data_IF_063527966055
#
_entry.id   IF_063527966055
#
_cell.length_a   1.000
_cell.length_b   1.000
_cell.length_c   1.000
_cell.angle_alpha   90.00
_cell.angle_beta   90.00
_cell.angle_gamma   90.00
#
_symmetry.space_group_name_H-M   'P 1'
#
loop_
_entity.id
_entity.type
_entity.pdbx_description
1 polymer ?
#
# COMPACT_ATOMS: atom_id res chain seq x y z
N UNK A 1 20.22 -14.04 2.82
CA UNK A 1 18.49 -14.21 2.77
C UNK A 1 18.57 -14.63 4.25
N UNK A 2 19.17 -15.71 4.79
CA UNK A 2 18.54 -15.73 6.31
C UNK A 2 17.60 -14.03 7.19
N UNK A 3 19.25 -13.19 6.76
CA UNK A 3 18.82 -12.30 7.85
C UNK A 3 17.86 -11.16 7.65
N UNK A 4 17.97 -10.91 6.12
CA UNK A 4 16.79 -10.76 5.44
C UNK A 4 14.73 -11.10 6.23
N UNK A 5 15.20 -12.42 5.55
CA UNK A 5 13.80 -13.37 6.23
C UNK A 5 13.33 -12.97 7.55
N UNK A 6 14.32 -13.26 8.52
CA UNK A 6 14.27 -12.79 9.77
C UNK A 6 14.00 -11.20 9.94
N UNK A 7 14.30 -10.27 9.49
CA UNK A 7 14.14 -9.08 9.76
C UNK A 7 12.53 -8.57 9.13
N UNK A 8 12.12 -9.25 8.42
CA UNK A 8 10.63 -8.77 7.29
C UNK A 8 9.53 -9.56 8.52
N UNK A 9 10.07 -11.33 8.90
CA UNK A 9 9.02 -11.20 9.93
C UNK A 9 8.97 -10.97 11.22
N UNK A 10 9.93 -10.37 11.96
CA UNK A 10 9.90 -9.42 13.17
C UNK A 10 9.21 -8.37 13.03
N UNK A 11 9.64 -7.58 11.52
CA UNK A 11 8.85 -6.35 11.81
C UNK A 11 7.62 -6.26 11.71
N UNK A 12 6.75 -7.48 10.96
CA UNK A 12 5.42 -8.06 10.91
C UNK A 12 5.30 -8.36 12.63
N UNK A 13 5.61 -9.33 13.06
CA UNK A 13 5.26 -9.39 15.31
C UNK A 13 5.08 -7.92 15.44
N UNK A 14 6.35 -7.45 15.73
CA UNK A 14 6.51 -5.88 15.89
C UNK A 14 4.79 -4.88 15.32
N UNK A 15 4.73 -5.32 14.39
CA UNK A 15 2.95 -4.12 13.67
C UNK A 15 1.43 -5.29 14.27
N UNK A 16 1.59 -6.02 14.10
CA UNK A 16 0.11 -7.32 14.50
C UNK A 16 0.39 -8.05 15.73
N UNK A 17 -0.21 -7.39 16.77
CA UNK A 17 -0.70 -8.20 18.36
C UNK A 17 -1.15 -9.79 17.58
N UNK A 18 -1.66 -9.55 16.80
CA UNK A 18 -1.88 -11.38 16.53
C UNK A 18 -1.00 -12.07 16.14
N UNK A 19 0.12 -11.57 15.36
CA UNK A 19 1.68 -12.45 15.23
C UNK A 19 2.28 -12.68 16.22
N UNK A 20 2.25 -14.33 16.77
CA UNK A 20 2.64 -15.02 17.54
C UNK A 20 3.78 -15.85 17.06
N UNK A 21 4.08 -15.88 16.12
CA UNK A 21 5.68 -17.05 15.58
C UNK A 21 5.83 -16.43 13.99
N UNK A 22 6.97 -16.83 13.88
CA UNK A 22 7.49 -16.50 12.37
C UNK A 22 6.98 -17.94 11.85
N UNK A 23 6.72 -18.94 12.03
CA UNK A 23 6.15 -19.76 11.58
C UNK A 23 4.78 -19.68 11.24
N UNK A 24 3.83 -19.29 11.92
CA UNK A 24 2.35 -18.97 11.54
C UNK A 24 2.69 -17.64 11.00
N UNK A 25 3.31 -16.51 10.81
CA UNK A 25 3.67 -15.31 9.73
C UNK A 25 3.49 -15.81 8.72
N UNK A 26 4.87 -16.72 8.73
CA UNK A 26 5.29 -17.21 7.29
C UNK A 26 3.70 -18.20 6.59
N UNK A 27 3.25 -19.26 7.29
CA UNK A 27 2.59 -20.10 6.42
C UNK A 27 0.97 -19.31 6.41
N UNK A 28 0.68 -18.27 7.40
CA UNK A 28 -1.01 -17.80 7.36
C UNK A 28 -0.96 -16.73 6.62
N UNK A 29 -0.15 -15.64 6.98
CA UNK A 29 -0.34 -14.65 6.23
C UNK A 29 -0.23 -14.21 4.76
N UNK A 30 -1.27 -14.16 3.71
CA UNK A 30 -1.46 -13.54 2.50
C UNK A 30 -0.33 -12.83 2.05
N UNK A 31 -0.18 -11.57 3.00
CA UNK A 31 0.68 -10.40 1.83
C UNK A 31 2.17 -11.11 2.37
N UNK A 32 2.44 -11.81 3.11
CA UNK A 32 4.10 -12.20 3.04
C UNK A 32 4.24 -13.24 1.88
N UNK A 33 3.17 -14.01 1.59
CA UNK A 33 3.35 -14.82 0.27
C UNK A 33 3.13 -14.05 -1.15
N UNK A 34 2.10 -12.85 -0.82
CA UNK A 34 2.16 -11.71 -2.00
C UNK A 34 3.97 -11.21 -2.67
N UNK A 35 4.08 -10.66 -1.37
CA UNK A 35 5.49 -10.14 -1.34
C UNK A 35 6.73 -10.97 -1.84
N UNK A 36 6.88 -12.58 -1.43
CA UNK A 36 7.59 -13.66 -1.69
C UNK A 36 7.52 -13.41 -3.31
N UNK A 37 5.89 -13.87 -3.79
CA UNK A 37 5.70 -14.45 -5.36
C UNK A 37 6.19 -12.72 -5.96
N UNK A 38 6.14 -11.64 -5.67
CA UNK A 38 5.79 -10.60 -6.40
C UNK A 38 7.42 -10.26 -6.54
N UNK A 39 8.84 -10.59 -5.58
CA UNK A 39 9.75 -10.42 -5.75
C UNK A 39 10.29 -11.53 -7.10
N UNK A 40 9.81 -12.56 -7.01
CA UNK A 40 10.26 -13.36 -7.95
C UNK A 40 9.57 -13.41 -9.23
N UNK A 41 8.40 -12.25 -9.33
CA UNK A 41 7.53 -12.30 -11.02
C UNK A 41 8.32 -10.22 -11.21
N UNK A 42 8.78 -9.65 -10.33
CA UNK A 42 9.58 -8.53 -10.45
C UNK A 42 11.32 -8.83 -11.23
N UNK A 43 11.82 -9.98 -10.64
CA UNK A 43 13.24 -10.12 -11.17
C UNK A 43 13.13 -10.86 -12.47
N UNK A 44 11.90 -12.03 -12.91
CA UNK A 44 11.49 -12.24 -14.38
C UNK A 44 11.22 -11.09 -15.23
N UNK A 45 10.30 -9.67 -14.25
CA UNK A 45 10.18 -8.71 -14.93
C UNK A 45 11.38 -7.96 -16.28
N UNK A 46 12.08 -7.94 -15.01
CA UNK A 46 13.07 -7.13 -14.91
C UNK A 46 14.40 -7.65 -16.12
N UNK A 47 13.94 -9.45 -16.16
CA UNK A 47 14.44 -10.23 -17.56
C UNK A 47 14.00 -9.98 -18.68
N UNK A 48 13.13 -8.82 -18.88
CA UNK A 48 12.08 -8.60 -19.88
C UNK A 48 11.33 -9.86 -20.14
N UNK A 49 10.93 -11.14 -19.36
CA UNK A 49 9.96 -12.07 -19.52
C UNK A 49 8.89 -11.83 -19.21
N UNK A 50 8.33 -10.83 -20.28
CA UNK A 50 7.27 -9.95 -19.20
C UNK A 50 5.77 -10.69 -18.98
N UNK A 51 5.66 -11.51 -20.02
CA UNK A 51 4.71 -12.83 -19.93
C UNK A 51 4.49 -13.70 -18.49
N UNK A 52 5.71 -14.18 -18.81
CA UNK A 52 6.03 -15.10 -17.67
C UNK A 52 5.69 -14.37 -16.45
N UNK A 53 6.33 -12.98 -16.23
CA UNK A 53 6.02 -12.41 -14.60
C UNK A 53 4.97 -12.06 -14.18
N UNK A 54 4.07 -11.70 -15.80
CA UNK A 54 2.47 -11.41 -15.54
C UNK A 54 1.88 -12.61 -15.25
N UNK A 55 2.01 -13.62 -15.77
CA UNK A 55 1.29 -15.55 -15.35
C UNK A 55 1.39 -15.48 -13.60
N UNK A 56 2.89 -15.17 -13.30
CA UNK A 56 3.71 -15.34 -11.93
C UNK A 56 2.46 -14.35 -11.15
N UNK A 57 2.36 -13.36 -11.55
CA UNK A 57 2.11 -12.35 -10.71
C UNK A 57 -0.28 -12.63 -10.62
N UNK A 58 -0.48 -13.39 -11.99
CA UNK A 58 -1.92 -13.14 -11.41
C UNK A 58 -1.95 -14.80 -10.42
N UNK A 59 -0.94 -15.82 -10.28
CA UNK A 59 -1.30 -17.13 -9.37
C UNK A 59 -1.17 -16.52 -8.67
N UNK A 60 0.21 -15.72 -8.25
CA UNK A 60 0.12 -14.45 -6.43
C UNK A 60 -1.20 -14.40 -6.07
N UNK A 61 -2.16 -13.39 -7.35
CA UNK A 61 -3.13 -12.59 -6.64
C UNK A 61 -4.47 -13.93 -6.63
N UNK A 62 -4.28 -14.97 -7.23
CA UNK A 62 -5.17 -16.13 -7.31
C UNK A 62 -5.00 -16.82 -5.52
N UNK A 63 -3.89 -17.18 -5.35
CA UNK A 63 -3.59 -17.70 -4.11
C UNK A 63 -3.35 -16.84 -2.95
N UNK A 64 -3.53 -15.47 -3.09
CA UNK A 64 -3.59 -14.61 -1.73
C UNK A 64 -4.70 -13.52 -1.97
N UNK A 65 -5.09 -13.32 -3.29
CA UNK A 65 -6.54 -12.15 -3.18
C UNK A 65 -5.83 -10.69 -3.09
N UNK A 66 -4.19 -10.60 -3.26
CA UNK A 66 -3.22 -9.31 -3.91
C UNK A 66 -3.23 -9.67 -4.93
N UNK A 67 -3.40 -8.16 -6.08
CA UNK A 67 -2.43 -8.24 -6.78
C UNK A 67 -1.48 -6.90 -6.91
N UNK A 68 -0.34 -7.46 -7.25
CA UNK A 68 0.74 -6.63 -7.14
C UNK A 68 1.00 -6.39 -8.81
N UNK A 69 1.59 -5.54 -9.76
CA UNK A 69 2.41 -5.56 -11.25
C UNK A 69 3.67 -5.74 -10.36
N UNK A 70 3.81 -6.79 -11.80
CA UNK A 70 5.54 -6.94 -11.65
C UNK A 70 6.81 -5.89 -12.11
N UNK A 71 6.35 -4.59 -12.54
CA UNK A 71 6.88 -3.55 -12.06
C UNK A 71 6.79 -2.97 -11.67
N UNK A 72 6.10 -2.90 -10.20
CA UNK A 72 6.16 -1.96 -8.95
C UNK A 72 7.24 -2.22 -8.52
N UNK A 73 7.85 -0.86 -8.06
CA UNK A 73 8.74 -1.10 -6.91
C UNK A 73 8.71 -1.39 -5.44
N UNK A 74 9.60 -2.24 -4.45
CA UNK A 74 8.69 -2.16 -3.32
C UNK A 74 9.90 -2.55 -2.00
N UNK A 75 10.02 -1.48 -1.56
CA UNK A 75 11.49 -1.60 -0.28
C UNK A 75 11.19 -2.56 0.61
N UNK A 76 11.78 -2.50 1.44
CA UNK A 76 12.09 -3.31 2.75
C UNK A 76 10.88 -3.61 3.48
N UNK A 77 10.48 -4.56 4.38
CA UNK A 77 9.20 -4.54 5.28
C UNK A 77 8.21 -4.22 4.62
N UNK A 78 7.42 -4.17 3.91
CA UNK A 78 6.41 -4.22 3.25
C UNK A 78 5.22 -5.13 4.46
N UNK A 79 4.61 -4.62 4.82
CA UNK A 79 3.67 -5.30 5.48
C UNK A 79 2.10 -5.04 4.52
N UNK A 80 1.54 -6.30 4.64
CA UNK A 80 0.15 -6.47 3.70
C UNK A 80 -0.77 -6.89 4.96
N UNK A 81 -1.63 -6.31 5.77
CA UNK A 81 -2.67 -6.75 6.15
C UNK A 81 -3.72 -7.07 6.19
N UNK A 82 -3.93 -8.26 6.56
CA UNK A 82 -5.49 -9.46 5.99
C UNK A 82 -5.39 -9.04 4.20
N UNK A 83 -4.82 -8.46 3.70
CA UNK A 83 -4.87 -8.16 1.85
C UNK A 83 -5.50 -8.44 1.05
N UNK A 84 -6.62 -9.21 1.35
CA UNK A 84 -8.13 -9.18 0.32
C UNK A 84 -8.35 -7.95 -0.51
N UNK A 85 -8.08 -7.84 -1.52
CA UNK A 85 -8.45 -6.53 -2.43
C UNK A 85 -7.38 -5.92 -2.96
N UNK A 86 -6.20 -5.88 -2.06
CA UNK A 86 -4.83 -5.27 -2.68
C UNK A 86 -4.94 -4.86 -3.82
N UNK A 87 -4.79 -3.72 -4.47
CA UNK A 87 -4.43 -3.85 -5.73
C UNK A 87 -2.86 -2.82 -5.84
N UNK A 88 -1.91 -2.89 -6.29
CA UNK A 88 -0.96 -2.28 -6.63
C UNK A 88 -0.02 -2.19 -7.94
N UNK A 89 -0.33 -0.85 -8.58
CA UNK A 89 -0.42 -0.82 -10.03
C UNK A 89 0.75 -0.42 -10.22
N UNK A 90 0.98 -0.75 -12.04
CA UNK A 90 2.63 -0.57 -12.52
C UNK A 90 3.62 0.13 -12.33
N UNK A 91 3.48 1.03 -12.18
CA UNK A 91 4.09 2.25 -11.82
C UNK A 91 4.56 2.95 -9.97
N UNK A 92 3.74 1.91 -9.50
CA UNK A 92 4.13 2.54 -7.71
C UNK A 92 4.99 1.73 -7.11
N UNK A 93 5.46 2.98 -6.56
CA UNK A 93 6.78 3.27 -5.62
C UNK A 93 6.35 3.19 -3.91
N UNK A 94 6.96 1.98 -3.28
CA UNK A 94 6.58 1.71 -1.90
C UNK A 94 8.12 1.43 -1.47
N UNK A 95 8.05 2.38 -0.43
CA UNK A 95 9.64 2.39 0.47
C UNK A 95 9.15 1.60 1.74
N UNK A 96 9.84 1.88 2.49
CA UNK A 96 10.45 0.83 3.64
C UNK A 96 9.54 0.87 4.96
N UNK A 97 9.56 -0.05 5.09
CA UNK A 97 8.46 -0.03 6.64
C UNK A 97 6.77 0.55 6.27
N UNK A 98 6.18 0.20 5.34
CA UNK A 98 4.75 0.68 4.42
C UNK A 98 4.24 -0.44 5.08
N UNK A 99 2.97 0.16 5.54
CA UNK A 99 1.88 -0.71 6.40
C UNK A 99 0.66 -0.52 5.03
N UNK A 100 0.17 -1.36 4.59
CA UNK A 100 -1.31 -1.63 3.98
C UNK A 100 -2.11 -2.75 4.25
N UNK A 101 -3.04 -1.56 4.80
CA UNK A 101 -4.75 -2.88 5.13
C UNK A 101 -5.41 -3.12 3.84
N UNK A 102 -6.37 -4.29 4.07
CA UNK A 102 -7.08 -4.76 3.14
C UNK A 102 -7.83 -3.72 1.83
N UNK A 103 -8.03 -4.23 0.53
CA UNK A 103 -8.77 -3.56 -0.33
C UNK A 103 -8.13 -1.81 -0.40
N UNK A 104 -7.07 -1.73 -0.43
CA UNK A 104 -5.96 -0.80 -0.72
C UNK A 104 -6.16 -0.23 -2.02
N UNK A 105 -6.12 0.44 -2.86
CA UNK A 105 -5.51 0.24 -4.43
C UNK A 105 -4.42 1.92 -4.13
N UNK A 106 -3.70 1.46 -5.00
CA UNK A 106 -2.34 2.00 -5.57
C UNK A 106 -2.47 2.21 -7.20
N UNK A 107 -3.75 3.24 -7.52
CA UNK A 107 -4.07 3.26 -8.87
C UNK A 107 -3.57 4.71 -9.44
N UNK A 108 -3.86 4.29 -11.09
CA UNK A 108 -4.21 5.28 -11.85
C UNK A 108 -5.34 6.37 -11.52
N UNK A 109 -5.14 7.60 -12.48
CA UNK A 109 -6.79 8.27 -12.61
C UNK A 109 -6.96 8.13 -14.19
N UNK A 110 -7.71 7.68 -14.27
CA UNK A 110 -8.95 7.02 -15.31
C UNK A 110 -7.72 6.77 -16.54
N UNK A 111 -7.56 5.26 -16.22
CA UNK A 111 -6.35 4.78 -17.30
C UNK A 111 -6.71 4.46 -18.68
N UNK A 112 -8.14 4.42 -18.86
CA UNK A 112 -9.23 4.22 -20.02
C UNK A 112 -9.44 4.52 -20.96
N UNK A 113 -8.98 6.26 -20.61
CA UNK A 113 -8.99 7.74 -20.92
C UNK A 113 -7.53 8.05 -21.20
N UNK A 114 -7.46 8.47 -23.20
CA UNK A 114 -6.34 8.34 -23.57
C UNK A 114 -4.87 7.93 -22.76
N UNK A 115 -5.20 6.38 -23.15
CA UNK A 115 -4.08 5.09 -22.44
C UNK A 115 -2.88 5.34 -22.72
N UNK A 116 -3.13 5.57 -24.17
CA UNK A 116 -1.86 5.69 -24.94
C UNK A 116 -0.45 6.93 -24.68
N UNK A 117 -1.24 7.87 -24.19
CA UNK A 117 -0.46 9.29 -23.60
C UNK A 117 0.05 8.67 -22.26
N UNK A 118 -0.67 7.36 -21.47
CA UNK A 118 -0.33 7.07 -20.29
C UNK A 118 0.93 6.26 -20.27
N UNK A 119 0.99 5.33 -21.64
CA UNK A 119 2.09 4.13 -21.54
C UNK A 119 3.52 4.86 -21.62
N UNK A 120 4.27 4.21 -20.28
CA UNK A 120 5.95 4.55 -20.09
C UNK A 120 5.56 5.39 -19.14
N UNK A 121 4.76 5.78 -19.14
CA UNK A 121 4.67 7.13 -18.06
C UNK A 121 4.36 7.05 -16.56
N UNK A 122 4.85 7.41 -15.39
CA UNK A 122 4.64 7.52 -13.96
C UNK A 122 3.28 7.95 -14.15
N UNK A 123 1.92 6.89 -13.42
CA UNK A 123 0.74 7.24 -13.33
C UNK A 123 -0.03 6.57 -11.81
N UNK A 124 1.01 5.84 -11.25
CA UNK A 124 0.53 4.93 -9.43
C UNK A 124 1.45 6.08 -8.50
N UNK A 125 0.96 6.07 -7.59
CA UNK A 125 1.34 6.95 -7.03
C UNK A 125 3.33 6.56 -6.25
N UNK A 126 3.62 7.22 -5.51
CA UNK A 126 4.76 6.82 -4.44
C UNK A 126 4.59 7.22 -3.03
N UNK A 127 4.62 5.99 -2.39
CA UNK A 127 4.45 6.07 -0.69
C UNK A 127 5.93 6.00 -0.10
N UNK A 128 6.40 7.01 0.30
CA UNK A 128 7.63 7.35 1.11
C UNK A 128 8.22 6.05 2.65
N UNK A 129 8.76 6.08 3.09
CA UNK A 129 9.31 5.25 4.63
C UNK A 129 7.70 5.38 5.61
N UNK A 130 7.63 4.20 6.04
CA UNK A 130 6.69 4.34 7.07
C UNK A 130 5.41 4.78 7.16
N UNK A 131 5.07 4.87 5.62
CA UNK A 131 3.41 5.14 5.66
C UNK A 131 2.46 4.09 6.10
N UNK A 132 1.43 4.50 6.82
CA UNK A 132 0.32 3.71 7.09
C UNK A 132 -0.92 4.07 5.97
N UNK A 133 -1.43 2.98 5.56
CA UNK A 133 -2.52 2.98 4.48
C UNK A 133 -3.88 1.97 5.04
N UNK A 134 -4.89 2.28 5.82
CA UNK A 134 -6.07 2.22 6.37
C UNK A 134 -6.86 1.51 4.78
N UNK A 135 -7.82 0.48 5.86
CA UNK A 135 -8.76 -0.19 4.44
C UNK A 135 -9.59 0.29 3.80
N UNK A 136 -9.58 0.13 2.22
CA UNK A 136 -9.89 0.44 1.17
C UNK A 136 -10.06 1.64 1.02
N UNK A 137 -8.57 2.37 1.28
CA UNK A 137 -8.49 3.23 0.49
C UNK A 137 -7.85 3.49 -0.43
N UNK A 138 -8.43 4.65 -0.95
CA UNK A 138 -7.62 4.84 -2.70
C UNK A 138 -6.79 6.18 -3.02
N UNK A 139 -5.68 5.31 -3.42
CA UNK A 139 -4.83 6.36 -3.67
C UNK A 139 -4.29 6.48 -5.59
N UNK A 140 -4.44 7.49 -6.05
CA UNK A 140 -4.92 7.71 -7.34
C UNK A 140 -4.24 8.33 -8.12
N UNK A 141 -3.21 7.94 -8.65
CA UNK A 141 -2.64 9.08 -9.40
C UNK A 141 -0.76 9.36 -8.92
N UNK A 142 -0.45 9.74 -9.62
CA UNK A 142 1.64 9.70 -10.17
C UNK A 142 1.57 10.45 -8.90
N UNK A 143 1.06 10.58 -8.04
CA UNK A 143 1.24 11.52 -6.43
C UNK A 143 2.39 10.56 -5.37
N UNK A 144 2.62 11.78 -4.72
CA UNK A 144 3.95 11.40 -3.95
C UNK A 144 2.85 11.37 -2.37
N UNK A 145 2.94 10.22 -1.16
CA UNK A 145 2.60 10.10 -0.18
C UNK A 145 3.57 10.22 1.08
N UNK A 146 4.22 11.56 1.47
CA UNK A 146 5.37 11.72 1.74
C UNK A 146 5.47 10.56 3.48
N UNK A 147 7.06 10.57 4.11
CA UNK A 147 7.50 9.94 5.54
C UNK A 147 6.09 9.89 6.36
N UNK A 148 5.95 8.52 6.71
CA UNK A 148 5.34 8.99 8.64
C UNK A 148 3.41 8.82 8.02
N UNK A 149 3.14 9.76 7.01
CA UNK A 149 2.08 9.80 6.78
C UNK A 149 0.87 9.09 6.90
N UNK A 150 -0.14 8.92 7.49
CA UNK A 150 -1.23 7.98 7.69
C UNK A 150 -2.69 7.94 6.61
N UNK A 151 -3.25 7.50 5.83
CA UNK A 151 -4.28 8.12 5.20
C UNK A 151 -5.16 7.06 5.82
N UNK A 152 -6.47 7.58 6.36
CA UNK A 152 -7.28 6.53 6.86
C UNK A 152 -8.20 5.86 6.04
N UNK A 153 -8.71 4.61 6.76
CA UNK A 153 -9.75 3.96 6.22
C UNK A 153 -10.76 4.42 4.94
N UNK A 154 -10.97 3.75 4.00
CA UNK A 154 -11.69 4.78 2.94
C UNK A 154 -11.63 6.01 2.16
N UNK A 155 -10.42 6.31 2.77
CA UNK A 155 -10.68 8.07 2.34
C UNK A 155 -9.89 7.27 0.55
N UNK A 156 -10.18 8.87 -0.25
CA UNK A 156 -9.75 8.89 -1.57
C UNK A 156 -8.27 10.20 -1.55
N UNK A 157 -7.43 9.50 -2.16
CA UNK A 157 -6.33 10.75 -2.17
C UNK A 157 -5.86 10.93 -3.15
N UNK A 158 -6.16 11.84 -3.54
CA UNK A 158 -5.94 12.62 -5.38
C UNK A 158 -4.71 13.49 -5.11
N UNK A 159 -4.16 13.93 -4.12
CA UNK A 159 -3.07 14.99 -4.29
C UNK A 159 -2.08 14.51 -3.25
N UNK A 160 -0.86 15.55 -3.20
CA UNK A 160 0.50 14.97 -2.44
C UNK A 160 0.02 14.99 -1.16
N UNK A 161 0.60 14.08 -0.30
CA UNK A 161 0.56 14.17 1.12
C UNK A 161 1.74 14.74 1.88
N UNK A 162 1.98 15.86 2.80
CA UNK A 162 2.81 15.73 2.99
C UNK A 162 3.37 15.18 4.36
N UNK A 163 4.35 14.96 4.83
CA UNK A 163 5.30 14.54 5.86
C UNK A 163 4.51 14.53 7.05
N UNK A 164 4.44 13.38 7.84
CA UNK A 164 3.76 13.49 9.00
C UNK A 164 2.18 13.65 9.48
N UNK A 165 1.37 13.52 8.07
CA UNK A 165 0.15 14.10 8.09
C UNK A 165 -0.68 12.89 8.13
N UNK A 166 -2.16 13.07 8.23
CA UNK A 166 -3.15 12.20 8.69
C UNK A 166 -4.27 12.54 7.52
N UNK A 167 -4.68 12.18 6.26
CA UNK A 167 -5.20 12.35 5.35
C UNK A 167 -6.21 11.32 5.76
N UNK A 168 -7.89 12.07 5.42
CA UNK A 168 -9.07 11.44 5.75
C UNK A 168 -10.08 12.25 5.23
N UNK A 169 -11.12 11.30 4.57
CA UNK A 169 -12.08 11.41 4.13
C UNK A 169 -12.15 11.96 2.63
N UNK A 170 -13.21 11.62 1.39
CA UNK A 170 -13.55 11.82 0.10
C UNK A 170 -13.86 13.14 -0.19
N UNK A 171 -13.32 14.00 -0.86
CA UNK A 171 -11.96 13.81 -1.10
C UNK A 171 -10.69 14.23 0.17
N UNK A 172 -10.17 12.80 0.32
CA UNK A 172 -8.78 13.24 1.58
C UNK A 172 -8.42 14.80 1.82
N UNK A 173 -8.54 15.20 3.15
CA UNK A 173 -8.19 16.38 3.61
C UNK A 173 -7.02 15.95 4.81
N UNK A 174 -6.48 16.77 5.14
CA UNK A 174 -4.90 16.62 6.38
C UNK A 174 -5.63 17.06 6.95
N UNK A 175 -5.73 16.31 8.63
CA UNK A 175 -6.97 16.65 9.65
C UNK A 175 -5.36 17.57 10.92
N UNK A 176 -3.90 17.59 10.50
CA UNK A 176 -3.26 17.94 10.86
C UNK A 176 -2.91 19.49 10.64
N UNK A 177 -3.44 19.56 9.85
CA UNK A 177 -3.33 21.10 9.25
C UNK A 177 -4.45 21.84 10.22
N UNK A 178 -3.96 22.95 11.57
CA UNK A 178 -4.95 23.31 12.22
C UNK A 178 -6.45 24.59 11.57
N UNK A 179 -5.93 24.73 11.00
CA UNK A 179 -6.60 25.75 9.27
C UNK A 179 -7.71 25.09 8.62
N UNK A 180 -8.92 25.63 8.95
CA UNK A 180 -9.79 25.55 7.75
C UNK A 180 -10.49 24.09 8.12
N UNK A 181 -10.67 23.16 9.23
CA UNK A 181 -11.89 22.36 9.32
C UNK A 181 -13.02 23.37 10.87
N UNK A 182 -13.32 24.14 9.61
CA UNK A 182 -14.87 24.82 10.84
C UNK A 182 -15.77 24.06 9.89
N UNK A 183 -16.46 23.42 11.25
CA UNK A 183 -17.82 22.70 11.08
C UNK A 183 -17.89 21.76 10.13
N UNK A 184 -17.68 20.47 10.30
CA UNK A 184 -18.40 19.45 10.35
C UNK A 184 -17.70 18.39 11.15
N UNK A 185 -19.18 17.98 12.23
CA UNK A 185 -18.84 17.28 13.33
C UNK A 185 -18.74 15.20 12.96
N UNK A 186 -17.55 15.38 11.98
CA UNK A 186 -17.15 13.94 11.67
C UNK A 186 -16.57 13.61 12.21
N UNK A 187 -16.63 12.26 13.74
CA UNK A 187 -16.12 11.54 14.60
C UNK A 187 -15.85 10.58 14.05
N UNK A 188 -14.11 9.76 13.21
CA UNK A 188 -13.97 8.94 13.11
C UNK A 188 -13.94 8.21 14.32
N UNK A 189 -14.58 6.55 13.63
CA UNK A 189 -14.45 5.66 14.17
C UNK A 189 -13.08 5.66 15.25
N UNK A 190 -13.36 5.55 16.38
CA UNK A 190 -12.00 4.68 17.64
C UNK A 190 -11.47 5.90 17.98
N UNK A 191 -11.81 7.52 17.98
CA UNK A 191 -11.40 8.44 18.65
C UNK A 191 -11.55 8.65 19.63
N UNK A 192 -11.74 8.52 20.66
CA UNK A 192 -11.66 9.13 22.39
C UNK A 192 -11.62 10.70 22.18
N UNK A 193 -12.60 11.50 22.25
CA UNK A 193 -12.87 12.84 22.33
C UNK A 193 -12.62 13.10 24.05
N UNK A 194 -11.38 13.68 24.40
CA UNK A 194 -11.27 14.03 25.51
C UNK A 194 -12.19 15.52 25.63
N UNK A 195 -12.86 15.57 26.34
CA UNK A 195 -14.20 16.91 26.30
C UNK A 195 -13.03 17.59 27.88
N UNK A 196 -12.13 18.81 27.18
CA UNK A 196 -11.71 19.72 28.13
C UNK A 196 -12.96 20.84 28.46
#
# INVERSE_FOLDING_TARGET
IYNYMNEFLDSIIRRDPAAKSHLSVLLTYPGVKAVFLHKLSNKIWRMKLYLLARIISQIARFLTGIEIHPAAIIGKNLFIDHGMGVVIGETSEIGDNVTLYHAVTLGGVSPSIDSDSQRLSKRHPTLKNNVVVGSGAQILGPIIVEENAKVGANAVVLKNVPKDAVMIGIPAKNINEKDKIKDEKFRPYGVKINND
#
